data_IF_926116021581
#
_entry.id   IF_926116021581
#
_cell.length_a   1.000
_cell.length_b   1.000
_cell.length_c   1.000
_cell.angle_alpha   90.00
_cell.angle_beta   90.00
_cell.angle_gamma   90.00
#
_symmetry.space_group_name_H-M   'P 1'
#
loop_
_entity.id
_entity.type
_entity.pdbx_description
1 polymer ?
#
# COMPACT_ATOMS: atom_id res chain seq x y z
N UNK A 1 -13.89 -4.13 -15.23
CA UNK A 1 -12.74 -3.10 -15.21
C UNK A 1 -11.45 -2.82 -14.06
N UNK A 2 -10.43 -3.58 -14.20
CA UNK A 2 -9.73 -4.62 -13.56
C UNK A 2 -8.46 -4.23 -12.58
N UNK A 3 -7.82 -2.79 -13.35
CA UNK A 3 -7.04 -2.10 -12.22
C UNK A 3 -6.84 -0.33 -12.81
N UNK A 4 -8.00 0.12 -12.25
CA UNK A 4 -8.11 2.05 -13.27
C UNK A 4 -7.60 2.55 -12.10
N UNK A 5 -7.42 2.21 -10.63
CA UNK A 5 -6.89 2.90 -9.59
C UNK A 5 -5.65 2.71 -8.99
N UNK A 6 -4.50 1.63 -9.78
CA UNK A 6 -3.46 1.24 -9.40
C UNK A 6 -2.83 1.88 -8.64
N UNK A 7 -2.31 3.66 -9.15
CA UNK A 7 -1.37 5.00 -9.00
C UNK A 7 -1.82 5.27 -7.44
N UNK A 8 -3.34 5.55 -7.87
CA UNK A 8 -4.04 5.98 -6.96
C UNK A 8 -4.05 5.23 -5.59
N UNK A 9 -3.91 4.28 -5.77
CA UNK A 9 -4.14 3.02 -4.05
C UNK A 9 -2.77 3.12 -3.95
N UNK A 10 -1.77 3.25 -4.45
CA UNK A 10 -0.35 3.44 -3.85
C UNK A 10 0.17 4.59 -3.21
N UNK A 11 -0.52 5.62 -4.26
CA UNK A 11 -0.37 7.20 -3.26
C UNK A 11 -0.92 7.19 -2.23
N UNK A 12 -2.54 6.40 -1.92
CA UNK A 12 -3.31 6.32 -0.77
C UNK A 12 -2.26 5.29 0.19
N UNK A 13 -1.72 4.36 0.14
CA UNK A 13 -0.50 3.29 0.89
C UNK A 13 0.83 4.15 1.41
N UNK A 14 1.10 4.65 0.48
CA UNK A 14 2.18 5.79 0.87
C UNK A 14 1.36 6.79 1.98
N UNK A 15 0.43 7.09 2.16
CA UNK A 15 -0.25 8.17 2.84
C UNK A 15 -0.41 7.54 4.27
N UNK A 16 -0.90 5.95 4.22
CA UNK A 16 -1.31 5.57 5.38
C UNK A 16 -0.15 4.76 5.85
N UNK A 17 0.98 4.59 5.26
CA UNK A 17 2.82 4.25 6.18
C UNK A 17 2.96 5.18 6.62
N UNK A 18 2.26 6.45 6.53
CA UNK A 18 3.24 8.00 7.15
C UNK A 18 2.72 7.93 8.80
N UNK A 19 1.42 6.91 9.13
CA UNK A 19 0.53 7.51 9.69
C UNK A 19 0.92 6.27 10.87
N UNK A 20 1.56 7.37 12.45
CA UNK A 20 1.67 6.17 14.22
C UNK A 20 0.04 6.07 14.36
N UNK A 21 -0.17 4.80 14.97
CA UNK A 21 0.68 3.61 15.12
C UNK A 21 0.56 2.91 13.22
N UNK A 22 1.92 2.05 13.24
CA UNK A 22 2.24 1.32 12.25
C UNK A 22 0.28 0.35 11.89
N UNK A 23 0.05 0.50 10.91
CA UNK A 23 -1.07 -0.38 10.92
C UNK A 23 -0.98 -2.07 10.22
N UNK A 24 -1.58 -2.85 10.35
CA UNK A 24 -1.64 -4.10 9.87
C UNK A 24 -1.95 -4.32 8.24
N UNK A 25 -1.19 -5.13 7.73
CA UNK A 25 -1.58 -5.21 6.24
C UNK A 25 -2.78 -5.50 6.07
N UNK A 26 -3.49 -6.15 6.78
CA UNK A 26 -5.37 -6.54 6.76
C UNK A 26 -6.24 -5.37 6.77
N UNK A 27 -5.17 -4.63 7.86
CA UNK A 27 -6.19 -3.39 7.68
C UNK A 27 -6.42 -2.40 6.62
N UNK A 28 -5.21 -2.08 5.93
CA UNK A 28 -4.38 -1.15 4.79
C UNK A 28 -5.16 -2.22 3.70
N UNK A 29 -5.30 -3.44 3.56
CA UNK A 29 -5.73 -3.95 2.45
C UNK A 29 -7.62 -3.32 2.36
N UNK A 30 -8.11 -3.52 3.50
CA UNK A 30 -9.66 -3.22 4.05
C UNK A 30 -9.42 -1.77 3.35
N UNK A 31 -8.40 -0.81 3.67
CA UNK A 31 -8.47 0.80 3.96
C UNK A 31 -8.54 1.24 1.95
N UNK A 32 -7.95 -0.17 1.69
CA UNK A 32 -7.86 0.09 -0.14
C UNK A 32 -8.82 -0.41 -0.74
N UNK A 33 -9.18 -0.67 -0.37
CA UNK A 33 -10.75 -1.42 -1.04
C UNK A 33 -9.50 -2.77 -1.83
N UNK A 34 -8.66 -3.74 -1.40
CA UNK A 34 -7.93 -4.79 -2.25
C UNK A 34 -7.74 -5.87 -1.40
N UNK A 35 -6.86 -6.52 -1.73
CA UNK A 35 -6.41 -8.20 -1.25
C UNK A 35 -5.18 -7.35 -0.16
N UNK A 36 -4.36 -8.49 0.47
CA UNK A 36 -3.14 -8.44 1.23
C UNK A 36 -2.21 -8.36 -0.08
N UNK A 37 -2.49 -9.62 -0.52
CA UNK A 37 -1.45 -9.32 -1.80
C UNK A 37 -0.91 -8.67 -2.48
N UNK A 38 -2.30 -7.58 -2.89
CA UNK A 38 -2.19 -7.05 -3.97
C UNK A 38 -1.25 -5.43 -2.95
N UNK A 39 -1.50 -5.40 -1.49
CA UNK A 39 -0.85 -4.59 -0.55
C UNK A 39 0.78 -4.71 -0.97
N UNK A 40 0.96 -5.59 -0.61
CA UNK A 40 2.24 -7.01 -0.59
C UNK A 40 3.04 -6.10 -1.46
N UNK A 41 2.34 -6.57 -3.19
CA UNK A 41 2.63 -5.68 -4.38
C UNK A 41 2.77 -4.24 -4.48
N UNK A 42 2.12 -3.55 -3.88
CA UNK A 42 2.46 -2.67 -3.75
C UNK A 42 3.59 -1.78 -2.86
N UNK A 43 3.79 -2.53 -1.93
CA UNK A 43 5.02 -2.35 -1.01
C UNK A 43 6.29 -2.52 -1.95
N UNK A 44 6.23 -3.76 -2.47
CA UNK A 44 7.16 -4.06 -3.40
C UNK A 44 7.74 -2.77 -4.80
N UNK A 45 6.41 -2.36 -5.20
CA UNK A 45 6.39 -1.27 -6.07
C UNK A 45 7.20 -0.03 -5.13
N UNK A 46 6.75 -0.29 -4.31
CA UNK A 46 7.04 1.65 -3.32
C UNK A 46 8.88 1.41 -3.04
N UNK A 47 9.42 0.24 -3.09
CA UNK A 47 10.91 -0.35 -2.70
C UNK A 47 11.58 0.10 -3.95
N UNK A 48 11.15 -0.87 -5.09
CA UNK A 48 11.60 -0.80 -6.61
C UNK A 48 11.85 0.76 -6.82
N UNK A 49 10.85 1.73 -6.10
CA UNK A 49 10.66 3.55 -6.26
C UNK A 49 11.69 3.77 -5.67
N UNK A 50 13.15 2.95 -4.39
CA UNK A 50 13.79 3.93 -4.28
C UNK A 50 13.29 3.93 -2.64
N UNK A 51 11.96 3.86 -1.85
CA UNK A 51 11.55 4.44 -1.26
C UNK A 51 11.98 2.89 0.32
N UNK A 52 12.71 3.52 1.31
CA UNK A 52 12.81 2.59 2.52
C UNK A 52 11.46 2.73 3.05
N UNK A 53 11.07 1.11 3.32
CA UNK A 53 10.18 1.22 4.31
C UNK A 53 10.24 0.23 5.66
N UNK A 54 10.58 1.31 6.32
CA UNK A 54 10.78 1.21 7.79
C UNK A 54 9.87 -0.21 8.21
N UNK A 55 10.54 -0.96 9.41
CA UNK A 55 10.19 -2.23 10.03
C UNK A 55 8.86 -1.33 11.37
#
# INVERSE_FOLDING_TARGET
MLNQHKILRVLQLMTLLKKEPSKSIKFLAGMLESTERTVYRYLDLIKELGFDLER
#
